data_IF_156587611359
#
_entry.id   IF_156587611359
#
_cell.length_a   1.000
_cell.length_b   1.000
_cell.length_c   1.000
_cell.angle_alpha   90.00
_cell.angle_beta   90.00
_cell.angle_gamma   90.00
#
_symmetry.space_group_name_H-M   'P 1'
#
loop_
_entity.id
_entity.type
_entity.pdbx_description
1 polymer ?
#
# COMPACT_ATOMS: atom_id res chain seq x y z
N UNK A 1 10.59 24.60 -9.44
CA UNK A 1 9.80 23.51 -10.57
C UNK A 1 10.22 23.09 -11.28
N UNK A 2 10.51 22.00 -11.46
CA UNK A 2 11.12 21.60 -12.96
C UNK A 2 10.60 20.98 -14.01
N UNK A 3 9.99 21.63 -14.87
CA UNK A 3 9.20 21.42 -15.73
C UNK A 3 9.73 20.21 -16.68
N UNK A 4 8.83 18.93 -17.04
CA UNK A 4 8.99 17.98 -17.79
C UNK A 4 8.86 18.71 -18.87
N UNK A 5 9.83 18.74 -20.10
CA UNK A 5 9.79 19.11 -21.31
C UNK A 5 8.94 18.09 -22.23
N UNK A 6 8.21 17.69 -22.28
CA UNK A 6 7.31 17.04 -23.44
C UNK A 6 8.07 17.51 -24.23
N UNK A 7 8.76 16.34 -25.26
CA UNK A 7 8.87 16.96 -27.32
C UNK A 7 7.61 16.86 -27.60
N UNK A 8 7.45 17.53 -28.13
CA UNK A 8 5.93 17.43 -29.18
C UNK A 8 6.27 17.33 -30.17
N UNK A 9 6.57 15.65 -30.83
CA UNK A 9 6.84 15.52 -32.37
C UNK A 9 5.50 15.75 -33.08
N UNK A 10 5.75 16.05 -34.14
CA UNK A 10 4.86 16.23 -35.33
C UNK A 10 3.72 15.41 -35.48
N UNK A 11 2.89 15.08 -36.17
CA UNK A 11 2.19 13.97 -36.48
C UNK A 11 2.70 13.52 -37.59
N UNK A 12 3.23 12.24 -37.45
CA UNK A 12 3.36 11.34 -38.54
C UNK A 12 4.77 10.59 -38.56
N UNK A 13 5.57 10.51 -37.80
CA UNK A 13 6.70 9.79 -37.64
C UNK A 13 6.49 9.07 -36.66
N UNK A 14 6.62 7.39 -37.09
CA UNK A 14 6.35 6.22 -36.09
C UNK A 14 7.58 5.87 -35.29
N UNK A 15 7.70 5.90 -33.98
CA UNK A 15 8.35 5.52 -33.05
C UNK A 15 9.68 4.41 -34.14
N UNK A 16 10.92 4.77 -34.09
CA UNK A 16 11.70 3.29 -34.80
C UNK A 16 11.59 2.45 -34.11
N UNK A 17 11.49 1.13 -34.13
CA UNK A 17 11.17 -0.08 -33.66
C UNK A 17 12.75 -0.51 -32.90
N UNK A 18 12.37 -0.62 -31.41
CA UNK A 18 13.18 -1.13 -30.79
C UNK A 18 13.67 -2.19 -31.07
N UNK A 19 15.23 -2.47 -30.98
CA UNK A 19 16.26 -3.63 -31.65
C UNK A 19 15.63 -4.78 -30.86
N UNK A 20 15.47 -5.52 -31.46
CA UNK A 20 14.77 -7.54 -30.62
C UNK A 20 16.42 -7.42 -30.00
N UNK A 21 16.07 -8.10 -28.91
CA UNK A 21 17.19 -8.35 -27.76
C UNK A 21 17.69 -9.53 -28.41
N UNK A 22 18.08 -10.32 -29.49
CA UNK A 22 18.16 -11.54 -30.34
C UNK A 22 19.59 -10.43 -30.83
N UNK A 23 19.34 -9.62 -31.49
CA UNK A 23 20.19 -8.94 -32.43
C UNK A 23 21.59 -8.20 -30.98
N UNK A 24 21.62 -8.21 -29.93
CA UNK A 24 22.57 -8.05 -29.24
C UNK A 24 23.40 -8.88 -28.73
N UNK A 25 22.95 -9.86 -28.91
CA UNK A 25 23.56 -11.43 -28.48
C UNK A 25 24.47 -11.82 -29.72
N UNK A 26 24.68 -11.45 -30.96
CA UNK A 26 25.17 -11.95 -31.95
C UNK A 26 26.57 -11.28 -31.66
N UNK A 27 27.60 -11.72 -30.60
CA UNK A 27 28.85 -10.78 -30.71
C UNK A 27 29.67 -12.09 -29.61
N UNK A 28 30.26 -12.70 -30.89
CA UNK A 28 31.34 -13.83 -30.47
C UNK A 28 31.49 -14.52 -29.14
N UNK A 29 31.20 -16.05 -30.00
CA UNK A 29 32.39 -17.05 -29.62
C UNK A 29 31.57 -18.21 -28.27
N UNK A 30 31.04 -19.66 -28.73
CA UNK A 30 31.46 -21.02 -28.04
C UNK A 30 30.42 -21.62 -27.53
N UNK A 31 30.49 -22.61 -27.88
CA UNK A 31 29.99 -23.88 -28.02
C UNK A 31 29.00 -23.95 -26.60
N UNK A 32 27.69 -25.40 -27.16
CA UNK A 32 26.92 -26.70 -26.83
C UNK A 32 26.54 -26.53 -25.43
N UNK A 33 25.17 -27.31 -26.00
CA UNK A 33 24.47 -27.70 -24.67
C UNK A 33 22.99 -27.71 -24.98
N UNK A 34 22.40 -28.10 -25.27
CA UNK A 34 20.63 -28.73 -25.47
C UNK A 34 20.56 -28.80 -24.18
N UNK A 35 19.05 -28.52 -22.89
CA UNK A 35 18.89 -29.16 -21.94
C UNK A 35 17.46 -27.92 -21.94
N UNK A 36 16.22 -29.06 -22.55
CA UNK A 36 14.54 -28.31 -22.02
C UNK A 36 14.35 -28.04 -21.08
N UNK A 37 12.80 -27.92 -20.46
CA UNK A 37 12.62 -27.18 -19.43
C UNK A 37 11.90 -28.52 -18.00
N UNK A 38 12.60 -28.24 -17.28
CA UNK A 38 12.19 -29.44 -16.33
C UNK A 38 11.66 -28.55 -15.34
N UNK A 39 10.07 -29.04 -15.39
CA UNK A 39 9.15 -28.86 -14.80
C UNK A 39 9.74 -28.79 -12.84
N UNK A 40 10.03 -27.73 -11.92
CA UNK A 40 10.01 -28.46 -10.27
C UNK A 40 8.61 -27.75 -9.83
N UNK A 41 7.51 -29.08 -9.49
CA UNK A 41 7.18 -28.70 -8.63
C UNK A 41 7.58 -28.09 -7.06
N UNK A 42 6.98 -27.33 -6.64
CA UNK A 42 7.23 -26.44 -5.06
C UNK A 42 6.61 -27.29 -3.99
N UNK A 43 7.30 -28.11 -3.69
CA UNK A 43 6.55 -28.41 -2.39
C UNK A 43 7.46 -27.96 -1.01
N UNK A 44 6.82 -27.55 -0.32
CA UNK A 44 7.05 -26.61 0.95
C UNK A 44 7.60 -27.43 2.16
N UNK A 45 8.47 -27.67 2.44
CA UNK A 45 8.95 -28.73 3.47
C UNK A 45 9.67 -27.25 4.45
N UNK A 46 9.38 -26.98 5.58
CA UNK A 46 9.71 -26.02 6.76
C UNK A 46 10.61 -26.76 7.34
N UNK A 47 12.02 -26.33 6.51
CA UNK A 47 13.06 -26.58 7.78
C UNK A 47 13.30 -25.28 8.20
N UNK A 48 13.61 -25.27 10.04
CA UNK A 48 13.60 -24.88 11.06
C UNK A 48 15.25 -24.25 10.65
N UNK A 49 15.78 -22.50 10.75
CA UNK A 49 16.53 -22.48 10.55
C UNK A 49 17.59 -22.18 11.60
N UNK A 50 18.51 -23.24 11.48
CA UNK A 50 19.27 -23.41 12.97
C UNK A 50 20.04 -21.82 12.81
N UNK A 51 20.24 -21.15 13.84
CA UNK A 51 21.02 -19.80 13.86
C UNK A 51 22.38 -20.43 13.93
N UNK A 52 22.95 -19.90 12.29
CA UNK A 52 24.44 -19.72 12.14
C UNK A 52 25.18 -18.69 12.76
N UNK A 53 26.07 -18.48 13.56
CA UNK A 53 27.13 -17.43 14.11
C UNK A 53 27.65 -16.57 12.77
N UNK A 54 27.23 -15.71 12.76
CA UNK A 54 27.74 -14.83 11.64
C UNK A 54 29.41 -14.78 11.95
N UNK A 55 30.09 -15.32 10.73
CA UNK A 55 31.78 -15.34 11.40
C UNK A 55 32.30 -13.70 11.40
N UNK A 56 32.41 -13.57 12.12
CA UNK A 56 33.18 -11.91 12.21
C UNK A 56 34.50 -11.73 11.79
N UNK A 57 34.46 -11.26 10.26
CA UNK A 57 35.13 -11.20 9.50
C UNK A 57 36.10 -9.76 9.83
N UNK A 58 37.16 -10.10 10.22
CA UNK A 58 38.10 -9.15 10.77
C UNK A 58 38.58 -8.53 9.16
N UNK A 59 37.95 -7.17 8.88
CA UNK A 59 38.33 -6.64 7.95
C UNK A 59 39.81 -6.08 7.95
N UNK A 60 40.78 -7.06 7.96
CA UNK A 60 42.30 -6.72 7.87
C UNK A 60 42.59 -6.47 6.32
N UNK A 61 43.53 -5.12 6.06
CA UNK A 61 43.93 -5.10 4.34
C UNK A 61 44.91 -5.49 4.01
N UNK A 62 44.85 -7.15 3.51
CA UNK A 62 45.16 -8.01 3.31
C UNK A 62 46.41 -7.20 2.46
N UNK A 63 46.05 -6.13 1.43
CA UNK A 63 46.68 -5.90 0.36
C UNK A 63 47.07 -4.66 0.27
N UNK A 64 47.23 -3.72 1.44
CA UNK A 64 48.28 -2.45 1.80
C UNK A 64 47.09 -1.30 0.97
N UNK A 65 45.63 -1.75 0.57
CA UNK A 65 45.22 -0.96 -0.32
C UNK A 65 44.91 0.27 0.93
N UNK A 66 44.39 0.39 1.76
CA UNK A 66 44.67 1.33 2.96
C UNK A 66 45.56 2.44 2.80
N UNK A 67 46.94 1.65 2.76
CA UNK A 67 47.83 2.20 2.86
C UNK A 67 48.38 2.82 1.48
N UNK A 68 48.01 2.33 0.46
CA UNK A 68 48.21 3.27 -0.72
C UNK A 68 47.51 4.43 -1.03
N UNK A 69 46.30 4.33 -0.54
CA UNK A 69 44.87 5.21 -0.62
C UNK A 69 45.48 6.04 0.42
N UNK A 70 46.44 6.41 1.54
CA UNK A 70 46.78 7.45 2.67
C UNK A 70 48.47 7.79 1.89
N UNK A 71 49.21 6.47 1.22
CA UNK A 71 50.17 7.53 0.30
C UNK A 71 50.43 8.27 -0.63
N UNK A 72 48.46 8.21 -1.55
CA UNK A 72 48.21 8.79 -2.94
C UNK A 72 47.63 10.10 -2.24
N UNK A 73 47.41 10.02 -0.83
CA UNK A 73 46.63 11.22 -0.25
C UNK A 73 47.91 12.34 0.59
N UNK A 74 48.74 11.50 0.16
CA UNK A 74 50.11 12.27 0.96
C UNK A 74 51.11 13.53 0.10
N UNK A 75 50.47 14.12 -0.56
CA UNK A 75 51.12 15.23 -1.98
C UNK A 75 49.75 15.86 -2.86
N UNK A 76 48.43 16.97 -1.68
CA UNK A 76 47.75 17.59 -2.67
C UNK A 76 47.50 18.10 -1.21
N UNK A 77 47.73 19.41 -0.91
CA UNK A 77 46.93 20.46 -0.71
C UNK A 77 45.72 20.78 -1.91
N UNK A 78 45.08 19.41 -1.99
CA UNK A 78 43.22 19.89 -2.72
C UNK A 78 42.56 19.68 -1.98
N UNK A 79 42.60 20.52 -0.73
CA UNK A 79 41.55 21.65 -0.76
C UNK A 79 40.68 21.06 0.39
N UNK A 80 40.75 21.72 1.61
CA UNK A 80 39.13 21.54 2.48
C UNK A 80 38.02 22.24 1.52
N UNK A 81 38.05 23.16 0.90
CA UNK A 81 37.25 23.72 0.19
C UNK A 81 36.71 22.66 -0.73
N UNK A 82 36.68 21.47 -1.16
CA UNK A 82 36.49 19.95 -1.64
C UNK A 82 35.40 19.42 -0.90
N UNK A 83 35.96 19.12 0.32
CA UNK A 83 35.02 18.38 1.89
C UNK A 83 34.49 19.37 2.34
N UNK A 84 34.45 20.52 2.31
CA UNK A 84 33.32 21.78 2.59
C UNK A 84 31.93 21.78 1.04
N UNK A 85 32.39 21.31 -0.12
CA UNK A 85 31.62 21.21 -1.54
C UNK A 85 30.67 19.93 -1.21
N UNK A 86 31.66 18.83 -1.37
CA UNK A 86 30.74 17.28 -0.76
C UNK A 86 29.88 17.71 0.19
N UNK A 87 30.58 18.03 1.13
CA UNK A 87 29.16 18.23 2.15
C UNK A 87 28.04 19.27 2.21
N UNK A 88 28.24 20.16 1.25
CA UNK A 88 27.02 20.96 1.27
C UNK A 88 26.13 20.35 -0.19
N UNK A 89 26.66 19.18 -1.47
CA UNK A 89 26.18 18.49 -1.90
C UNK A 89 25.17 17.49 -1.10
N UNK A 90 26.10 16.86 -0.09
CA UNK A 90 25.22 15.96 1.22
C UNK A 90 24.11 16.19 1.69
N UNK A 91 24.44 17.65 1.96
CA UNK A 91 23.18 18.31 2.74
C UNK A 91 21.99 18.65 1.66
N UNK A 92 22.27 18.93 0.48
CA UNK A 92 21.10 19.45 -0.43
C UNK A 92 20.85 18.07 -0.83
N UNK A 93 21.48 16.55 -1.67
CA UNK A 93 20.32 15.84 -1.18
C UNK A 93 20.08 15.13 0.34
N UNK A 94 19.91 15.34 1.46
CA UNK A 94 19.71 14.93 2.88
C UNK A 94 18.21 15.79 2.62
N UNK A 95 18.28 17.17 2.29
CA UNK A 95 17.40 17.89 2.22
C UNK A 95 16.44 17.60 1.67
N UNK A 96 16.36 17.19 0.16
CA UNK A 96 15.72 16.74 -1.34
C UNK A 96 15.15 15.00 -0.85
N UNK A 97 15.74 14.71 0.16
CA UNK A 97 14.90 13.19 0.89
C UNK A 97 14.37 13.40 1.48
N UNK A 98 14.51 13.95 2.61
CA UNK A 98 13.37 14.50 3.70
C UNK A 98 12.73 15.17 3.26
N UNK A 99 12.48 15.98 2.11
CA UNK A 99 11.44 16.66 1.29
C UNK A 99 10.45 15.83 0.85
N UNK A 100 11.05 14.33 0.21
CA UNK A 100 10.40 13.19 -0.35
C UNK A 100 9.47 12.30 0.55
N UNK A 101 10.23 12.30 1.75
CA UNK A 101 9.81 11.52 3.05
C UNK A 101 8.62 12.42 3.37
N UNK A 102 9.05 13.43 4.29
CA UNK A 102 7.84 14.81 4.01
C UNK A 102 6.02 14.26 3.52
N UNK A 103 6.33 14.56 2.09
CA UNK A 103 5.57 13.77 1.11
C UNK A 103 4.67 12.76 1.10
N UNK A 104 5.59 12.03 1.33
CA UNK A 104 5.27 10.22 1.41
C UNK A 104 4.23 10.41 2.82
N UNK A 105 4.83 10.92 3.65
CA UNK A 105 3.89 10.88 5.41
C UNK A 105 3.07 11.36 5.24
N UNK A 106 2.67 12.78 4.59
CA UNK A 106 1.95 13.21 4.57
C UNK A 106 0.78 12.80 3.52
N UNK A 107 0.91 11.85 2.90
CA UNK A 107 0.06 11.25 2.09
C UNK A 107 -0.38 10.11 3.14
N UNK A 108 0.36 9.20 3.95
CA UNK A 108 -0.03 8.56 4.61
C UNK A 108 -1.03 8.68 5.95
N UNK A 109 -0.45 9.94 6.23
CA UNK A 109 -0.90 10.80 7.22
C UNK A 109 -2.63 11.05 6.66
N UNK A 110 -3.04 11.77 5.44
CA UNK A 110 -3.87 12.20 5.04
C UNK A 110 -5.00 11.25 4.33
N UNK A 111 -4.46 9.84 4.29
CA UNK A 111 -5.50 8.46 4.00
C UNK A 111 -5.76 7.83 5.20
N UNK A 112 -4.71 8.33 6.33
CA UNK A 112 -5.57 7.94 7.82
C UNK A 112 -6.37 8.47 8.40
N UNK A 113 -6.09 9.88 8.36
CA UNK A 113 -7.29 10.90 8.82
C UNK A 113 -8.63 11.00 7.75
N UNK A 114 -8.03 10.55 6.98
CA UNK A 114 -9.36 10.06 5.54
C UNK A 114 -10.20 9.36 6.34
N UNK A 115 -9.69 8.26 6.52
CA UNK A 115 -10.12 7.22 7.32
C UNK A 115 -11.17 7.12 8.34
N UNK A 116 -12.57 7.11 8.54
CA UNK A 116 -13.37 7.09 9.70
C UNK A 116 -14.09 5.62 10.10
N UNK A 117 -13.90 5.80 11.31
CA UNK A 117 -14.48 4.75 11.82
C UNK A 117 -16.14 4.33 12.13
N UNK A 118 -15.97 3.67 11.53
CA UNK A 118 -18.17 3.67 11.02
C UNK A 118 -18.94 2.97 12.42
N UNK A 119 -18.20 2.58 13.69
CA UNK A 119 -19.18 2.64 14.50
C UNK A 119 -18.59 4.09 16.06
N UNK A 120 -17.42 5.01 16.06
CA UNK A 120 -17.69 5.84 16.49
C UNK A 120 -17.58 6.87 15.86
N UNK A 121 -17.13 7.25 14.00
CA UNK A 121 -17.57 8.48 13.48
C UNK A 121 -16.32 9.11 13.43
N UNK A 122 -15.18 8.50 14.49
CA UNK A 122 -14.27 9.47 14.40
C UNK A 122 -13.05 9.02 13.02
N UNK A 123 -12.33 10.17 13.05
CA UNK A 123 -11.06 10.16 12.03
C UNK A 123 -10.04 9.29 12.28
N UNK A 124 -9.14 8.75 11.88
CA UNK A 124 -7.74 8.21 11.97
C UNK A 124 -7.55 6.46 12.02
N UNK A 125 -9.44 6.14 12.50
CA UNK A 125 -9.01 4.46 12.80
C UNK A 125 -10.04 3.51 11.86
N UNK A 126 -9.68 2.74 11.64
CA UNK A 126 -11.00 1.58 11.04
C UNK A 126 -11.71 1.28 12.20
N UNK A 127 -12.88 0.22 11.74
CA UNK A 127 -13.59 -0.56 12.73
C UNK A 127 -12.98 -1.49 13.95
N UNK A 128 -12.19 -1.86 13.30
CA UNK A 128 -11.02 -3.27 14.01
C UNK A 128 -10.17 -2.92 14.82
N UNK A 129 -9.64 -1.44 15.38
CA UNK A 129 -8.78 -0.42 15.64
C UNK A 129 -9.86 0.37 16.68
N UNK A 130 -11.21 0.54 16.55
CA UNK A 130 -12.03 1.33 17.49
C UNK A 130 -11.47 1.03 18.87
N UNK A 131 -11.26 2.17 19.47
CA UNK A 131 -11.04 2.28 21.05
C UNK A 131 -12.30 1.63 22.00
N UNK A 132 -13.46 2.35 21.08
CA UNK A 132 -14.79 2.14 21.85
C UNK A 132 -15.28 0.76 21.48
N UNK A 133 -14.27 -0.26 20.49
CA UNK A 133 -14.73 -1.52 20.32
C UNK A 133 -14.24 -2.34 21.15
N UNK A 134 -13.56 -1.99 21.96
CA UNK A 134 -12.50 -2.69 22.96
C UNK A 134 -13.51 -2.84 24.37
N UNK A 135 -13.81 -1.90 24.62
CA UNK A 135 -15.02 -1.71 25.59
C UNK A 135 -16.15 -2.46 25.41
N UNK A 136 -17.11 -2.97 24.08
CA UNK A 136 -18.09 -2.94 23.78
C UNK A 136 -17.54 -5.07 22.97
N UNK A 137 -17.43 -5.51 23.89
CA UNK A 137 -17.32 -7.30 23.22
C UNK A 137 -18.19 -7.34 22.23
N UNK A 138 -19.42 -7.28 22.11
CA UNK A 138 -20.96 -7.95 21.48
C UNK A 138 -20.39 -7.46 20.04
N UNK A 139 -19.34 -6.35 19.50
CA UNK A 139 -19.29 -6.17 17.92
C UNK A 139 -18.64 -7.46 17.65
N UNK A 140 -18.90 -8.48 16.81
CA UNK A 140 -18.60 -9.64 16.01
C UNK A 140 -17.48 -9.22 14.66
N UNK A 141 -16.60 -8.52 15.55
CA UNK A 141 -15.50 -8.18 14.62
C UNK A 141 -15.08 -9.48 13.61
N UNK A 142 -14.89 -9.73 12.16
CA UNK A 142 -14.60 -10.75 11.67
C UNK A 142 -15.19 -11.99 11.50
N UNK A 143 -16.91 -12.12 11.84
CA UNK A 143 -17.30 -12.93 12.03
C UNK A 143 -18.08 -12.75 10.41
N UNK A 144 -18.50 -13.85 9.31
CA UNK A 144 -19.07 -13.29 8.29
C UNK A 144 -20.77 -13.32 8.49
N UNK A 145 -21.46 -11.82 7.95
CA UNK A 145 -22.26 -11.51 8.25
C UNK A 145 -23.97 -12.59 7.51
N UNK A 146 -23.10 -13.18 6.74
CA UNK A 146 -24.31 -14.34 6.48
C UNK A 146 -24.70 -15.76 7.20
N UNK A 147 -23.29 -15.98 7.62
CA UNK A 147 -23.49 -17.62 8.05
C UNK A 147 -22.80 -17.94 9.55
N UNK A 148 -22.14 -16.40 10.29
CA UNK A 148 -21.75 -16.26 11.42
C UNK A 148 -20.14 -17.12 11.81
N UNK A 149 -19.74 -17.69 10.74
CA UNK A 149 -18.54 -18.27 10.68
C UNK A 149 -16.95 -17.13 10.90
N UNK A 150 -16.25 -17.56 11.65
CA UNK A 150 -15.24 -16.31 11.90
C UNK A 150 -13.30 -16.87 10.69
N UNK A 151 -14.49 -17.43 9.59
CA UNK A 151 -13.13 -18.38 9.19
C UNK A 151 -12.72 -17.07 7.53
N UNK A 152 -14.13 -16.34 7.14
CA UNK A 152 -14.21 -16.00 6.32
C UNK A 152 -14.91 -14.42 6.02
N UNK A 153 -15.15 -13.64 5.02
CA UNK A 153 -15.37 -12.50 5.12
C UNK A 153 -16.76 -12.87 3.85
N UNK A 154 -17.98 -11.80 4.49
CA UNK A 154 -18.96 -11.91 3.01
C UNK A 154 -18.75 -12.17 1.93
N UNK A 155 -17.68 -11.85 1.09
CA UNK A 155 -17.79 -12.25 -0.04
C UNK A 155 -17.07 -13.12 -0.35
N UNK A 156 -16.49 -14.28 0.44
CA UNK A 156 -16.09 -15.38 0.38
C UNK A 156 -16.82 -16.83 0.88
N UNK A 157 -17.48 -16.00 1.58
CA UNK A 157 -19.09 -17.17 1.62
C UNK A 157 -20.08 -17.65 0.65
N UNK A 158 -19.65 -18.94 0.74
CA UNK A 158 -20.16 -20.17 0.10
C UNK A 158 -21.22 -20.66 0.58
N UNK A 159 -21.92 -20.28 1.61
CA UNK A 159 -23.18 -20.50 2.62
C UNK A 159 -24.21 -20.21 1.67
N UNK A 160 -25.25 -21.23 1.60
CA UNK A 160 -26.57 -20.85 0.91
C UNK A 160 -26.99 -20.51 2.01
N UNK A 161 -27.75 -18.98 2.20
CA UNK A 161 -28.73 -18.78 3.43
C UNK A 161 -29.92 -18.29 3.20
N UNK A 162 -30.90 -18.86 3.71
CA UNK A 162 -32.43 -19.38 3.25
C UNK A 162 -32.70 -18.05 3.32
N UNK A 163 -33.81 -16.94 1.83
CA UNK A 163 -34.26 -15.78 1.82
C UNK A 163 -34.82 -15.32 2.98
N UNK A 164 -35.73 -16.36 3.49
CA UNK A 164 -36.64 -16.10 4.51
C UNK A 164 -36.11 -16.08 5.67
N UNK A 165 -34.95 -15.77 6.53
CA UNK A 165 -34.31 -15.18 7.41
C UNK A 165 -33.53 -14.08 7.13
N UNK A 166 -33.74 -13.45 5.78
CA UNK A 166 -32.48 -12.20 5.46
C UNK A 166 -31.74 -12.02 5.08
N UNK A 167 -31.24 -11.26 4.20
CA UNK A 167 -29.48 -11.51 3.43
C UNK A 167 -28.92 -11.25 4.49
N UNK A 168 -28.81 -10.82 5.64
CA UNK A 168 -27.66 -11.01 6.50
C UNK A 168 -27.87 -11.18 8.21
N UNK A 169 -28.46 -12.24 8.28
CA UNK A 169 -29.19 -12.42 9.69
C UNK A 169 -28.09 -12.02 10.83
N UNK A 170 -26.76 -12.29 10.55
CA UNK A 170 -26.05 -12.04 11.69
C UNK A 170 -24.86 -11.15 11.58
N UNK A 171 -25.14 -9.97 10.13
CA UNK A 171 -24.92 -8.53 10.96
C UNK A 171 -26.08 -7.81 12.02
N UNK A 172 -24.72 -7.53 12.42
CA UNK A 172 -25.36 -6.28 13.62
C UNK A 172 -25.52 -4.72 13.34
N UNK A 173 -26.41 -4.03 12.97
CA UNK A 173 -26.71 -2.59 12.82
C UNK A 173 -25.59 -1.79 13.77
N UNK A 174 -24.70 -1.24 12.82
CA UNK A 174 -23.92 0.30 13.89
C UNK A 174 -24.84 1.41 13.94
N UNK A 175 -25.94 1.26 13.51
CA UNK A 175 -27.09 2.40 14.14
C UNK A 175 -28.15 2.30 15.00
N UNK A 176 -28.98 1.11 14.62
CA UNK A 176 -29.86 0.84 15.61
C UNK A 176 -29.43 -0.29 16.13
N UNK A 177 -28.08 -1.05 15.79
CA UNK A 177 -27.87 -2.20 17.63
C UNK A 177 -28.71 -3.42 16.75
N UNK A 178 -29.94 -3.57 15.48
CA UNK A 178 -30.50 -4.67 15.51
C UNK A 178 -29.98 -5.73 15.24
N UNK A 179 -30.18 -6.96 14.76
CA UNK A 179 -29.75 -7.38 13.91
C UNK A 179 -30.67 -7.78 12.56
N UNK A 180 -29.83 -8.62 11.43
CA UNK A 180 -31.06 -8.75 10.35
C UNK A 180 -30.24 -8.33 9.14
N UNK A 181 -29.63 -6.83 9.05
CA UNK A 181 -29.72 -5.75 8.17
C UNK A 181 -28.16 -5.18 8.68
N UNK A 182 -27.46 -4.64 7.96
CA UNK A 182 -26.45 -3.46 7.48
C UNK A 182 -26.89 -2.10 7.41
N UNK A 183 -26.05 -1.23 8.03
CA UNK A 183 -26.25 0.10 8.48
C UNK A 183 -26.94 0.63 7.40
N UNK A 184 -26.22 0.42 6.04
CA UNK A 184 -26.97 0.96 4.54
C UNK A 184 -28.61 0.57 4.38
N UNK A 185 -28.96 -0.50 5.06
CA UNK A 185 -30.30 -0.72 4.69
C UNK A 185 -31.20 -1.10 6.30
N UNK A 186 -30.63 -0.03 7.37
CA UNK A 186 -31.37 0.22 8.31
C UNK A 186 -32.49 0.97 8.01
N UNK A 187 -33.80 1.00 8.67
CA UNK A 187 -35.22 1.64 8.60
C UNK A 187 -35.01 2.81 9.33
N UNK A 188 -34.19 3.13 10.08
CA UNK A 188 -33.85 3.78 11.63
C UNK A 188 -32.68 4.20 11.53
N UNK A 189 -32.12 5.12 10.10
CA UNK A 189 -31.05 6.04 10.18
C UNK A 189 -31.25 7.58 10.94
N UNK A 190 -30.66 7.50 11.86
CA UNK A 190 -31.12 9.14 12.83
C UNK A 190 -29.59 9.94 12.55
N UNK A 191 -28.51 9.10 12.04
CA UNK A 191 -26.79 9.50 11.71
C UNK A 191 -26.71 9.36 10.07
N UNK A 192 -27.35 9.27 8.93
CA UNK A 192 -27.40 9.88 7.63
C UNK A 192 -26.58 8.34 7.15
N UNK A 193 -26.67 8.67 5.97
CA UNK A 193 -25.85 7.61 4.93
C UNK A 193 -24.12 7.77 5.00
N UNK A 194 -23.73 9.23 4.95
CA UNK A 194 -22.78 9.60 4.71
C UNK A 194 -21.90 9.55 6.16
N UNK A 195 -20.71 9.56 6.09
CA UNK A 195 -19.46 8.70 6.90
C UNK A 195 -19.65 10.45 8.24
N UNK A 196 -20.20 11.97 8.01
CA UNK A 196 -20.17 12.95 8.98
C UNK A 196 -21.44 12.66 9.23
N UNK A 197 -22.52 12.04 9.11
CA UNK A 197 -23.64 12.43 9.40
C UNK A 197 -25.23 12.55 8.96
N UNK A 198 -24.51 12.99 7.74
CA UNK A 198 -25.66 13.99 6.94
C UNK A 198 -26.51 12.73 6.16
N UNK A 199 -28.03 13.17 5.69
CA UNK A 199 -28.55 13.11 4.58
C UNK A 199 -28.41 13.78 3.51
N UNK A 200 -28.42 13.18 2.08
CA UNK A 200 -28.65 14.11 0.85
C UNK A 200 -28.83 15.62 1.02
N UNK A 201 -27.50 16.61 0.45
CA UNK A 201 -27.37 17.61 0.72
C UNK A 201 -28.77 18.58 -0.43
N UNK A 202 -29.44 17.49 -0.80
CA UNK A 202 -30.22 18.41 -1.91
C UNK A 202 -31.70 18.09 -1.13
N UNK A 203 -31.98 16.62 -0.79
CA UNK A 203 -33.45 16.94 0.25
C UNK A 203 -33.78 16.64 1.03
N UNK A 204 -32.28 16.42 2.10
CA UNK A 204 -32.31 16.16 3.62
C UNK A 204 -32.60 14.45 3.51
N UNK A 205 -33.24 13.86 2.96
CA UNK A 205 -33.39 12.62 3.08
C UNK A 205 -32.24 11.46 3.18
N UNK A 206 -32.48 10.71 4.46
CA UNK A 206 -30.93 9.73 4.80
C UNK A 206 -31.03 8.57 3.79
N UNK A 207 -32.11 8.34 3.08
CA UNK A 207 -32.18 6.84 2.67
C UNK A 207 -30.83 6.52 1.14
N UNK A 208 -30.45 8.08 0.70
CA UNK A 208 -29.89 7.37 -0.30
C UNK A 208 -28.66 8.89 -0.45
N UNK A 209 -27.56 8.95 -1.46
CA UNK A 209 -26.64 9.32 -1.87
C UNK A 209 -27.19 10.53 -2.92
N UNK A 210 -26.59 11.86 -2.48
CA UNK A 210 -27.11 12.79 -3.97
C UNK A 210 -27.17 12.36 -5.21
N UNK A 211 -26.17 11.31 -5.43
CA UNK A 211 -26.19 10.80 -6.39
C UNK A 211 -27.51 10.23 -7.74
N UNK A 212 -27.95 9.56 -6.32
CA UNK A 212 -29.51 8.72 -6.54
C UNK A 212 -30.20 9.44 -5.88
N UNK A 213 -30.65 10.76 -5.73
CA UNK A 213 -31.29 11.79 -5.28
C UNK A 213 -32.50 11.71 -6.70
N UNK A 214 -33.64 11.58 -6.41
CA UNK A 214 -34.90 11.47 -6.99
C UNK A 214 -35.18 13.06 -7.51
N UNK A 215 -34.84 14.18 -6.49
CA UNK A 215 -35.20 15.99 -6.93
C UNK A 215 -33.67 15.96 -7.41
N UNK A 216 -32.87 15.26 -8.14
CA UNK A 216 -31.43 15.55 -8.76
C UNK A 216 -31.86 15.53 -10.77
N UNK A 217 -32.93 14.56 -10.76
CA UNK A 217 -33.32 14.82 -11.77
C UNK A 217 -34.45 15.63 -12.48
N UNK A 218 -34.81 16.44 -11.62
CA UNK A 218 -35.38 17.57 -12.03
C UNK A 218 -34.74 18.79 -11.97
#
# INVERSE_FOLDING_TARGET
>A
MTRWARRNGAPGEKALHATPWEEMVSGRGGRGGRLGPLCLKKEQEKRKKKNKKKKDYLNEDVNGFAAYLKQSSGGGEVAEAGSAELEREVAIALKKDKRREDRRLKRQEMKKNAMVCFHCREPGHGVADCPAVLESEDMGTGICYRCGSTEHDISKCKAKVDPAVGAFPYAKCFICGEMGHLSRSCPDNPKGLYAEGDGCRLCGSVEHFRKDCPEKQN
#
